data_IF_178145102266
#
_entry.id   IF_178145102266
#
_cell.length_a   1.000
_cell.length_b   1.000
_cell.length_c   1.000
_cell.angle_alpha   90.00
_cell.angle_beta   90.00
_cell.angle_gamma   90.00
#
_symmetry.space_group_name_H-M   'P 1'
#
loop_
_entity.id
_entity.type
_entity.pdbx_description
1 polymer ?
#
# COMPACT_ATOMS: atom_id res chain seq x y z
N UNK A 1 4.07 2.10 -26.49
CA UNK A 1 2.74 1.58 -26.11
C UNK A 1 2.54 0.93 -25.47
N UNK A 2 3.01 -0.13 -25.18
CA UNK A 2 2.07 -0.87 -24.41
C UNK A 2 2.54 -0.88 -23.00
N UNK A 3 3.60 -0.13 -22.57
CA UNK A 3 4.18 0.25 -21.04
C UNK A 3 3.33 1.11 -20.72
N UNK A 4 2.66 2.06 -21.43
CA UNK A 4 1.67 3.39 -21.39
C UNK A 4 0.42 2.82 -21.17
N UNK A 5 -0.38 2.04 -22.04
CA UNK A 5 -1.39 1.11 -21.57
C UNK A 5 -1.38 0.56 -20.28
N UNK A 6 -0.10 0.03 -20.11
CA UNK A 6 -0.07 -1.24 -18.61
C UNK A 6 -0.20 0.02 -17.68
N UNK A 7 0.58 1.06 -17.50
CA UNK A 7 0.40 2.22 -16.38
C UNK A 7 -0.73 2.90 -16.28
N UNK A 8 -1.45 3.46 -17.68
CA UNK A 8 -3.09 3.59 -17.69
C UNK A 8 -3.65 2.55 -16.79
N UNK A 9 -3.86 1.59 -17.04
CA UNK A 9 -4.94 0.47 -16.76
C UNK A 9 -4.43 0.59 -14.98
N UNK A 10 -2.94 -0.27 -14.46
CA UNK A 10 -2.44 0.50 -13.26
C UNK A 10 -3.49 1.96 -12.53
N UNK A 11 -3.20 2.74 -13.16
CA UNK A 11 -3.21 4.24 -12.76
C UNK A 11 -5.28 4.17 -12.38
N UNK A 12 -5.84 3.60 -13.64
CA UNK A 12 -7.28 3.52 -13.31
C UNK A 12 -7.75 2.39 -12.08
N UNK A 13 -7.02 1.34 -12.27
CA UNK A 13 -7.36 0.49 -11.10
C UNK A 13 -7.06 0.94 -9.53
N UNK A 14 -6.29 1.78 -9.50
CA UNK A 14 -5.95 2.40 -8.59
C UNK A 14 -6.77 4.00 -7.94
N UNK A 15 -6.96 4.56 -8.71
CA UNK A 15 -7.95 5.53 -8.70
C UNK A 15 -9.29 4.91 -8.31
N UNK A 16 -10.27 4.06 -9.11
CA UNK A 16 -11.12 3.11 -8.79
C UNK A 16 -11.30 2.83 -7.45
N UNK A 17 -10.19 2.00 -6.75
CA UNK A 17 -9.89 1.18 -5.62
C UNK A 17 -9.63 2.11 -4.64
N UNK A 18 -9.44 3.66 -4.71
CA UNK A 18 -9.39 4.82 -3.89
C UNK A 18 -10.64 5.24 -3.47
N UNK A 19 -10.74 5.36 -1.92
CA UNK A 19 -11.34 5.58 -1.10
C UNK A 19 -11.01 7.06 0.05
N UNK A 20 -9.91 7.06 0.40
CA UNK A 20 -9.69 8.60 0.91
C UNK A 20 -9.90 9.36 0.56
N UNK A 21 -9.49 9.48 -0.55
CA UNK A 21 -9.43 11.26 -1.39
C UNK A 21 -10.97 11.74 -1.73
N UNK A 22 -11.41 10.63 -2.13
CA UNK A 22 -13.02 11.18 -2.71
C UNK A 22 -14.12 11.07 -1.24
N UNK A 23 -13.84 10.65 -0.42
CA UNK A 23 -14.00 10.56 0.95
C UNK A 23 -14.06 12.32 1.46
N UNK A 24 -12.78 12.89 1.40
CA UNK A 24 -12.32 13.50 2.13
C UNK A 24 -12.26 14.90 1.52
N UNK A 25 -12.03 14.93 -0.04
CA UNK A 25 -12.00 16.26 -0.61
C UNK A 25 -13.02 16.27 -2.08
N UNK A 26 -14.08 15.20 -1.76
CA UNK A 26 -14.27 14.35 -3.15
C UNK A 26 -16.14 15.18 -3.10
N UNK A 27 -16.15 16.14 -2.45
CA UNK A 27 -17.48 16.91 -2.29
C UNK A 27 -18.61 17.00 -3.00
N UNK A 28 -18.92 15.85 -3.08
CA UNK A 28 -20.74 15.86 -4.23
C UNK A 28 -20.57 14.56 -4.89
N UNK A 29 -19.31 14.01 -5.59
CA UNK A 29 -18.82 12.84 -6.11
C UNK A 29 -19.01 11.82 -5.04
N UNK A 30 -19.77 10.82 -5.50
CA UNK A 30 -20.40 9.27 -5.75
C UNK A 30 -19.36 8.25 -6.16
N UNK A 31 -18.44 7.73 -5.73
CA UNK A 31 -17.58 7.01 -5.70
C UNK A 31 -18.25 5.74 -5.40
N UNK A 32 -17.30 4.51 -6.43
CA UNK A 32 -18.49 3.48 -5.65
C UNK A 32 -17.73 3.28 -4.15
N UNK A 33 -16.29 3.40 -3.76
CA UNK A 33 -15.79 2.84 -2.52
C UNK A 33 -16.41 3.57 -1.77
N UNK A 34 -16.75 4.70 -1.55
CA UNK A 34 -17.39 5.36 -0.96
C UNK A 34 -18.97 5.53 -0.58
N UNK A 35 -19.74 5.32 -1.80
CA UNK A 35 -20.79 4.87 -1.61
C UNK A 35 -21.26 3.69 -1.01
N UNK A 36 -20.64 2.74 -1.10
CA UNK A 36 -20.83 0.80 -0.55
C UNK A 36 -20.85 1.42 0.99
N UNK A 37 -19.68 2.10 1.75
CA UNK A 37 -19.85 2.65 2.73
C UNK A 37 -20.87 3.19 3.24
N UNK A 38 -20.82 4.48 2.96
CA UNK A 38 -22.36 4.93 3.50
C UNK A 38 -23.33 4.40 3.15
N UNK A 39 -23.83 3.28 2.64
CA UNK A 39 -24.81 2.72 2.51
C UNK A 39 -24.94 1.36 3.39
N UNK A 40 -23.13 1.47 4.10
CA UNK A 40 -23.61 0.32 4.95
C UNK A 40 -22.95 0.70 6.39
N UNK A 41 -22.68 1.63 6.23
CA UNK A 41 -22.20 2.30 8.34
C UNK A 41 -23.66 3.81 7.93
N UNK A 42 -24.28 3.84 7.56
CA UNK A 42 -25.19 5.33 6.99
C UNK A 42 -25.67 5.58 8.78
N UNK A 43 -25.70 6.70 8.65
CA UNK A 43 -26.83 6.91 10.14
C UNK A 43 -27.92 7.10 10.59
N UNK A 44 -28.26 7.42 9.02
CA UNK A 44 -30.26 7.48 8.95
C UNK A 44 -30.96 6.29 8.14
N UNK A 45 -30.39 5.40 7.43
CA UNK A 45 -30.63 4.29 6.47
C UNK A 45 -29.62 3.28 6.25
N UNK A 46 -29.68 2.32 6.74
CA UNK A 46 -28.49 1.37 5.78
C UNK A 46 -29.11 0.11 5.16
N UNK A 47 -29.08 0.45 3.72
CA UNK A 47 -28.99 -0.74 2.77
C UNK A 47 -28.07 -1.45 2.14
N UNK A 48 -27.82 -2.65 3.28
CA UNK A 48 -26.99 -3.22 2.98
C UNK A 48 -26.83 -4.19 1.19
N UNK A 49 -28.28 -4.58 0.80
CA UNK A 49 -28.30 -5.14 -0.41
C UNK A 49 -28.21 -4.23 -1.41
N UNK A 50 -28.15 -2.74 -1.47
CA UNK A 50 -27.94 -2.11 -2.39
C UNK A 50 -26.12 -1.86 -2.25
N UNK A 51 -25.51 -1.84 -1.23
CA UNK A 51 -24.10 -2.16 -0.53
C UNK A 51 -23.57 -3.24 -1.57
N UNK A 52 -24.14 -4.14 -0.97
CA UNK A 52 -24.06 -5.99 -2.39
C UNK A 52 -23.87 -5.55 -3.84
N UNK A 53 -24.84 -5.07 -4.22
CA UNK A 53 -25.38 -4.56 -5.67
C UNK A 53 -23.89 -4.10 -5.84
N UNK A 54 -23.45 -2.62 -5.26
CA UNK A 54 -22.64 -1.79 -5.81
C UNK A 54 -21.30 -2.94 -6.18
N UNK A 55 -20.74 -3.62 -4.78
CA UNK A 55 -20.18 -3.94 -4.37
C UNK A 55 -19.55 -4.88 -5.83
N UNK A 56 -20.59 -6.03 -5.92
CA UNK A 56 -20.60 -6.99 -7.07
C UNK A 56 -20.33 -6.25 -8.67
N UNK A 57 -21.14 -5.10 -8.64
CA UNK A 57 -20.36 -4.28 -9.73
C UNK A 57 -19.17 -3.88 -10.10
N UNK A 58 -18.76 -3.12 -8.87
CA UNK A 58 -17.03 -3.07 -8.92
C UNK A 58 -15.67 -3.93 -9.00
N UNK A 59 -16.18 -4.89 -8.08
CA UNK A 59 -16.02 -6.42 -8.53
C UNK A 59 -15.88 -6.81 -9.77
N UNK A 60 -16.98 -6.74 -10.57
CA UNK A 60 -17.32 -6.92 -12.14
C UNK A 60 -15.97 -6.37 -12.76
N UNK A 61 -16.46 -4.98 -12.43
CA UNK A 61 -15.59 -4.08 -13.49
C UNK A 61 -14.12 -4.36 -13.48
N UNK A 62 -13.71 -4.47 -12.11
CA UNK A 62 -12.30 -4.57 -11.40
C UNK A 62 -11.89 -5.56 -12.47
N UNK A 63 -12.36 -6.49 -12.03
CA UNK A 63 -12.21 -8.00 -12.71
C UNK A 63 -12.08 -8.06 -13.84
N UNK A 64 -13.27 -7.38 -14.85
CA UNK A 64 -13.10 -7.18 -16.58
C UNK A 64 -11.35 -6.65 -16.49
N UNK A 65 -10.98 -5.12 -16.10
CA UNK A 65 -9.92 -4.78 -16.33
C UNK A 65 -8.74 -5.35 -15.89
N UNK A 66 -8.18 -6.08 -14.59
CA UNK A 66 -7.70 -6.73 -14.32
C UNK A 66 -7.38 -8.12 -15.40
N UNK A 67 -8.42 -8.65 -15.87
CA UNK A 67 -7.89 -9.86 -16.99
C UNK A 67 -7.77 -9.11 -18.04
N UNK A 68 -8.34 -7.64 -18.60
CA UNK A 68 -7.61 -7.37 -19.91
C UNK A 68 -5.99 -6.87 -19.51
N UNK A 69 -5.89 -6.39 -18.38
CA UNK A 69 -4.21 -5.99 -18.38
C UNK A 69 -3.37 -7.24 -18.15
N UNK A 70 -3.98 -8.35 -17.63
CA UNK A 70 -3.40 -9.64 -17.52
C UNK A 70 -2.87 -9.28 -18.79
N UNK A 71 -4.06 -9.94 -19.69
CA UNK A 71 -4.06 -10.25 -21.11
C UNK A 71 -3.20 -9.78 -22.33
N UNK A 72 -2.97 -8.37 -22.02
CA UNK A 72 -2.38 -7.25 -22.43
C UNK A 72 -0.59 -7.55 -21.98
N UNK A 73 -0.61 -7.63 -21.19
CA UNK A 73 1.24 -7.74 -20.61
C UNK A 73 1.60 -8.75 -20.46
N UNK A 74 0.44 -10.13 -20.77
CA UNK A 74 1.16 -11.37 -20.98
C UNK A 74 1.38 -11.07 -23.03
N UNK A 75 1.10 -11.01 -23.79
CA UNK A 75 0.92 -10.36 -24.78
C UNK A 75 2.29 -9.47 -25.55
N UNK A 76 2.26 -8.35 -24.41
CA UNK A 76 3.39 -7.46 -25.19
C UNK A 76 4.42 -7.34 -23.62
N UNK A 77 5.14 -8.69 -24.04
CA UNK A 77 6.18 -8.98 -23.40
C UNK A 77 7.28 -8.65 -24.04
N UNK A 78 7.65 -7.42 -24.16
CA UNK A 78 9.35 -6.84 -24.52
C UNK A 78 10.17 -6.85 -23.58
N UNK A 79 11.35 -8.12 -24.04
CA UNK A 79 12.65 -7.91 -23.24
C UNK A 79 13.11 -6.61 -23.49
N UNK A 80 13.28 -5.87 -22.52
CA UNK A 80 14.47 -4.72 -22.86
C UNK A 80 15.61 -5.47 -23.11
N UNK A 81 16.20 -5.71 -24.44
CA UNK A 81 17.15 -6.43 -24.77
C UNK A 81 18.39 -4.95 -24.08
N UNK A 82 18.93 -5.23 -23.23
CA UNK A 82 19.82 -4.11 -22.17
C UNK A 82 21.38 -4.14 -23.70
N UNK A 83 21.26 -4.21 -25.19
CA UNK A 83 22.50 -4.60 -25.71
C UNK A 83 22.93 -3.32 -25.61
N UNK A 84 22.33 -2.16 -25.43
CA UNK A 84 22.77 -0.84 -25.42
C UNK A 84 22.46 -0.21 -24.17
N UNK A 85 23.29 0.25 -23.46
CA UNK A 85 23.49 0.81 -21.98
C UNK A 85 22.52 2.38 -22.52
N UNK A 86 22.00 2.76 -21.75
CA UNK A 86 21.51 3.85 -21.95
C UNK A 86 22.34 5.06 -21.54
N UNK A 87 23.66 5.29 -22.60
CA UNK A 87 24.25 6.73 -22.45
C UNK A 87 23.66 7.66 -21.86
N UNK A 88 24.00 8.58 -20.74
CA UNK A 88 24.23 9.53 -20.30
C UNK A 88 24.57 10.72 -21.44
N UNK A 89 23.65 11.18 -22.10
CA UNK A 89 23.98 12.32 -23.10
C UNK A 89 23.79 13.87 -22.32
N UNK A 90 25.31 14.54 -21.96
CA UNK A 90 25.19 15.79 -21.21
C UNK A 90 24.24 16.50 -22.10
N UNK A 91 22.95 17.24 -21.68
CA UNK A 91 22.28 18.26 -21.93
C UNK A 91 23.08 19.66 -22.67
N UNK A 92 22.90 20.40 -23.53
CA UNK A 92 23.00 21.64 -23.73
C UNK A 92 22.93 22.70 -22.61
N UNK A 93 23.79 23.18 -22.44
CA UNK A 93 23.26 24.59 -21.30
C UNK A 93 22.08 24.72 -21.24
N UNK A 94 21.24 25.26 -22.90
CA UNK A 94 19.99 25.78 -22.65
C UNK A 94 18.94 24.59 -21.96
N UNK A 95 19.33 23.37 -22.59
CA UNK A 95 18.24 21.98 -22.23
C UNK A 95 18.75 21.91 -20.81
N UNK A 96 19.62 21.98 -20.31
CA UNK A 96 19.84 21.51 -18.89
C UNK A 96 19.45 22.32 -18.10
N UNK A 97 19.18 24.03 -18.65
CA UNK A 97 18.56 24.96 -17.18
C UNK A 97 17.04 24.42 -17.33
N UNK A 98 16.66 24.08 -18.35
CA UNK A 98 14.94 24.01 -18.79
C UNK A 98 14.45 22.48 -18.21
N UNK A 99 15.53 21.46 -18.05
CA UNK A 99 15.28 20.22 -17.66
C UNK A 99 15.41 20.37 -15.84
N UNK A 100 16.15 21.28 -15.16
CA UNK A 100 16.11 21.47 -14.19
C UNK A 100 15.36 22.46 -13.20
N UNK A 101 14.59 23.25 -14.00
CA UNK A 101 13.63 24.55 -13.82
C UNK A 101 12.60 23.05 -14.10
N UNK A 102 11.83 22.99 -14.95
CA UNK A 102 10.85 21.80 -15.26
C UNK A 102 11.15 20.77 -13.70
N UNK A 103 12.19 19.74 -13.54
CA UNK A 103 12.06 19.24 -12.32
C UNK A 103 11.69 19.64 -11.02
N UNK A 104 12.75 21.09 -10.97
CA UNK A 104 12.23 22.23 -9.62
C UNK A 104 10.72 22.07 -9.29
N UNK A 105 10.29 22.51 -10.57
CA UNK A 105 8.95 22.90 -10.52
C UNK A 105 8.19 21.69 -9.64
N UNK A 106 8.79 20.97 -11.00
CA UNK A 106 7.28 19.73 -10.29
C UNK A 106 7.57 19.12 -9.56
N UNK A 107 8.89 18.71 -8.25
CA UNK A 107 9.20 18.54 -7.35
C UNK A 107 8.76 19.49 -6.08
N UNK A 108 8.91 20.86 -6.21
CA UNK A 108 8.41 22.02 -5.53
C UNK A 108 6.71 22.01 -5.39
N UNK A 109 6.24 21.75 -6.68
CA UNK A 109 4.91 21.70 -6.64
C UNK A 109 4.35 20.06 -5.93
N UNK A 110 4.93 18.78 -5.81
CA UNK A 110 4.45 17.38 -5.53
C UNK A 110 4.90 17.86 -4.10
N UNK A 111 5.56 18.69 -3.71
CA UNK A 111 6.17 18.79 -2.12
C UNK A 111 5.26 19.63 -1.32
N UNK A 112 4.55 20.60 -1.74
CA UNK A 112 3.93 21.98 -1.85
C UNK A 112 2.84 21.27 -0.37
N UNK A 113 1.91 20.76 -1.09
CA UNK A 113 0.84 19.92 0.21
C UNK A 113 1.62 19.24 1.69
N UNK A 114 2.75 18.95 1.44
CA UNK A 114 3.42 17.78 2.65
C UNK A 114 4.10 19.39 3.41
N UNK A 115 4.72 20.08 2.92
CA UNK A 115 5.15 21.47 3.54
C UNK A 115 3.88 22.00 4.02
N UNK A 116 2.78 22.52 3.41
CA UNK A 116 1.34 23.53 4.20
C UNK A 116 1.21 22.53 5.10
N UNK A 117 1.16 21.37 4.91
CA UNK A 117 0.69 19.88 6.14
C UNK A 117 1.46 20.10 7.41
N UNK A 118 2.81 20.13 7.40
CA UNK A 118 3.76 20.32 8.80
C UNK A 118 3.89 21.93 8.74
N UNK A 119 3.36 22.90 7.85
CA UNK A 119 3.09 24.20 8.86
C UNK A 119 1.79 24.40 9.51
N UNK A 120 1.15 23.85 9.47
CA UNK A 120 -0.31 23.63 9.53
C UNK A 120 0.20 22.82 11.08
N UNK A 121 0.62 21.91 11.32
CA UNK A 121 0.63 21.28 12.32
C UNK A 121 1.71 21.30 13.31
N UNK A 122 2.09 22.98 13.57
CA UNK A 122 3.08 23.48 13.95
C UNK A 122 1.91 24.87 14.43
N UNK A 123 1.07 24.96 13.57
CA UNK A 123 0.22 26.44 14.07
C UNK A 123 -0.73 26.50 15.47
N UNK A 124 -0.66 27.59 16.42
CA UNK A 124 -1.34 27.27 17.31
C UNK A 124 -2.93 27.21 17.05
N UNK A 125 -3.69 26.41 17.99
CA UNK A 125 -4.77 26.38 17.70
C UNK A 125 -5.55 26.61 19.19
N UNK A 126 -6.97 26.39 19.06
CA UNK A 126 -8.11 26.73 20.45
C UNK A 126 -7.42 25.15 21.15
N UNK A 127 -8.38 25.21 22.45
CA UNK A 127 -8.44 23.71 23.58
C UNK A 127 -9.06 22.53 22.71
N UNK A 128 -10.06 22.92 22.12
CA UNK A 128 -10.86 21.74 20.81
C UNK A 128 -9.69 21.39 19.67
N UNK A 129 -8.79 22.38 18.89
CA UNK A 129 -7.98 22.03 17.77
C UNK A 129 -8.92 21.93 16.86
N UNK A 130 -10.24 22.78 17.08
CA UNK A 130 -10.73 23.25 15.60
C UNK A 130 -10.64 24.44 14.91
N UNK A 131 -9.59 25.46 15.56
CA UNK A 131 -9.65 26.53 14.94
C UNK A 131 -8.55 27.18 15.28
N UNK A 132 -7.58 27.22 14.27
CA UNK A 132 -6.64 27.93 14.25
C UNK A 132 -6.35 29.31 14.69
N UNK A 133 -4.94 29.61 15.66
CA UNK A 133 -4.82 30.96 16.38
C UNK A 133 -3.44 31.08 15.57
N UNK A 134 -3.35 32.54 15.94
CA UNK A 134 -2.09 33.44 15.52
C UNK A 134 -0.99 32.61 16.56
N UNK A 135 0.75 32.74 15.93
CA UNK A 135 1.72 31.76 16.65
C UNK A 135 1.83 30.69 16.36
N UNK A 136 2.77 29.91 16.63
CA UNK A 136 3.37 28.52 16.37
C UNK A 136 3.20 27.66 17.83
N UNK A 137 2.74 26.71 17.76
CA UNK A 137 2.35 25.84 19.25
C UNK A 137 2.93 24.39 19.02
N UNK A 138 2.89 23.71 19.80
CA UNK A 138 3.00 22.09 20.22
C UNK A 138 1.61 21.60 20.59
N UNK A 139 0.80 22.36 20.82
CA UNK A 139 -0.59 21.83 21.13
C UNK A 139 -1.12 20.88 20.13
N UNK A 140 -1.29 21.21 19.21
CA UNK A 140 -1.99 20.12 17.91
C UNK A 140 -1.61 18.86 18.17
N UNK A 141 0.28 18.64 18.20
CA UNK A 141 0.79 17.36 18.88
C UNK A 141 0.05 16.71 20.50
N UNK A 142 0.56 17.63 21.29
CA UNK A 142 -0.28 17.52 22.57
C UNK A 142 -1.50 16.88 22.54
N UNK A 143 -2.78 17.62 22.29
CA UNK A 143 -4.32 17.49 21.94
C UNK A 143 -4.11 15.65 20.86
N UNK A 144 -3.56 15.57 19.42
CA UNK A 144 -3.31 14.43 18.97
C UNK A 144 -2.85 13.54 19.74
N UNK A 145 -1.70 13.29 20.03
CA UNK A 145 -1.46 12.42 21.14
C UNK A 145 -1.96 11.90 22.03
N UNK A 146 -2.78 12.73 23.29
CA UNK A 146 -3.22 12.68 24.48
C UNK A 146 -4.90 12.45 24.05
N UNK A 147 -5.32 12.22 23.33
CA UNK A 147 -7.10 12.22 22.17
C UNK A 147 -6.79 10.44 21.79
N UNK A 148 -5.20 10.33 21.09
CA UNK A 148 -4.91 9.27 20.59
C UNK A 148 -4.12 8.76 20.50
N UNK A 149 -4.08 8.14 21.54
CA UNK A 149 -2.46 7.44 22.58
C UNK A 149 -1.88 5.84 22.00
N UNK A 150 -2.93 5.63 21.75
CA UNK A 150 -2.45 4.01 20.79
C UNK A 150 -1.91 3.84 19.37
N UNK A 151 -2.27 5.20 18.84
CA UNK A 151 -2.04 5.45 17.55
C UNK A 151 -0.90 5.15 16.82
N UNK A 152 0.03 5.27 17.69
CA UNK A 152 1.29 4.95 16.72
C UNK A 152 1.64 3.56 17.12
N UNK A 153 1.41 2.97 18.88
CA UNK A 153 1.68 1.56 18.78
C UNK A 153 0.56 1.03 18.01
N UNK A 154 -0.32 0.92 17.68
CA UNK A 154 -1.17 0.22 16.69
C UNK A 154 -1.00 0.04 15.24
N UNK A 155 -0.17 1.32 14.52
CA UNK A 155 0.10 1.11 13.33
C UNK A 155 1.45 0.45 13.09
N UNK A 156 2.43 0.47 14.61
CA UNK A 156 3.35 -0.33 14.27
C UNK A 156 3.08 -2.03 14.84
N UNK A 157 2.53 -1.62 15.53
CA UNK A 157 2.02 -3.45 15.86
C UNK A 157 1.27 -4.32 14.47
N UNK A 158 0.35 -3.43 14.20
CA UNK A 158 -0.39 -3.93 12.79
C UNK A 158 -0.11 -3.90 11.59
N UNK A 159 1.09 -3.34 11.40
CA UNK A 159 1.95 -2.90 10.49
C UNK A 159 3.19 -3.86 10.41
N UNK A 160 3.50 -3.95 11.22
CA UNK A 160 4.98 -4.96 11.42
C UNK A 160 4.58 -6.31 11.49
N UNK A 161 3.36 -6.78 12.05
CA UNK A 161 3.04 -8.43 12.29
C UNK A 161 2.47 -8.92 10.46
N UNK A 162 1.83 -7.24 9.85
CA UNK A 162 1.21 -7.66 8.28
C UNK A 162 2.12 -8.38 7.69
N UNK A 163 3.66 -7.06 7.77
CA UNK A 163 4.24 -7.09 6.69
C UNK A 163 5.01 -8.52 7.01
N UNK A 164 5.16 -8.75 7.96
CA UNK A 164 6.14 -10.03 8.68
C UNK A 164 5.26 -11.08 7.99
N UNK A 165 4.46 -11.20 7.58
CA UNK A 165 3.69 -12.02 6.84
C UNK A 165 3.16 -12.14 5.78
N UNK A 166 3.37 -11.01 5.24
CA UNK A 166 3.15 -10.59 3.86
C UNK A 166 4.58 -11.26 3.31
N UNK A 167 5.81 -11.07 4.04
CA UNK A 167 7.32 -11.07 3.63
C UNK A 167 7.22 -12.89 3.74
N UNK A 168 7.02 -13.63 4.64
CA UNK A 168 7.05 -15.05 4.53
C UNK A 168 5.73 -15.45 3.35
N UNK A 169 4.81 -15.00 3.11
CA UNK A 169 3.56 -16.00 2.35
C UNK A 169 4.39 -15.55 0.85
N UNK A 170 5.07 -13.95 0.56
CA UNK A 170 5.55 -13.81 -0.98
C UNK A 170 6.17 -14.61 -1.36
N UNK A 171 7.63 -15.37 -0.19
CA UNK A 171 8.73 -15.35 -0.69
C UNK A 171 8.29 -16.92 -0.61
N UNK A 172 7.42 -18.06 -0.23
CA UNK A 172 6.66 -19.03 -0.42
C UNK A 172 6.27 -19.25 -1.88
N UNK A 173 5.38 -18.30 -2.25
CA UNK A 173 4.70 -17.97 -3.47
C UNK A 173 5.07 -17.72 -4.97
N UNK A 174 6.59 -16.97 -4.11
CA UNK A 174 7.22 -16.38 -5.30
C UNK A 174 8.53 -17.90 -5.89
N UNK A 175 8.96 -18.54 -4.51
CA UNK A 175 9.28 -20.15 -5.01
C UNK A 175 8.51 -20.93 -5.32
N UNK A 176 7.09 -20.92 -5.42
CA UNK A 176 6.56 -22.26 -5.70
C UNK A 176 6.39 -21.43 -7.72
N UNK A 177 6.27 -20.50 -7.63
CA UNK A 177 5.59 -19.97 -9.03
C UNK A 177 7.00 -19.68 -9.79
N UNK A 178 8.07 -19.15 -9.85
CA UNK A 178 9.54 -19.38 -10.64
C UNK A 178 9.77 -21.34 -10.51
N UNK A 179 10.06 -21.85 -9.11
CA UNK A 179 10.72 -23.21 -9.19
C UNK A 179 10.04 -24.36 -9.30
N UNK A 180 8.50 -24.10 -9.36
CA UNK A 180 7.78 -25.01 -9.60
C UNK A 180 6.52 -24.81 -10.73
N UNK A 181 6.74 -24.26 -11.67
CA UNK A 181 5.74 -23.60 -12.47
C UNK A 181 4.54 -25.12 -12.58
N UNK A 182 3.38 -24.72 -12.70
CA UNK A 182 2.13 -25.47 -12.60
C UNK A 182 0.49 -25.05 -12.63
N UNK A 183 0.26 -25.78 -13.19
CA UNK A 183 -1.48 -25.07 -13.00
C UNK A 183 -1.51 -24.57 -12.03
N UNK A 184 -1.56 -25.69 -10.60
CA UNK A 184 -1.72 -24.77 -9.30
C UNK A 184 -1.37 -23.42 -9.00
N UNK A 185 0.51 -23.54 -9.36
CA UNK A 185 0.96 -22.39 -8.85
C UNK A 185 1.21 -21.22 -9.49
N UNK A 186 0.63 -21.31 -11.13
CA UNK A 186 0.06 -19.85 -11.72
C UNK A 186 -1.85 -19.43 -11.04
N UNK A 187 -2.53 -20.63 -10.35
CA UNK A 187 -3.31 -20.26 -10.14
C UNK A 187 -3.37 -19.49 -8.66
N UNK A 188 -2.30 -19.99 -7.78
CA UNK A 188 -1.91 -18.75 -6.49
C UNK A 188 -1.16 -17.65 -7.24
N UNK A 189 -0.74 -17.59 -8.14
CA UNK A 189 -0.40 -16.29 -8.31
C UNK A 189 -1.55 -15.35 -8.87
N UNK A 190 -2.54 -16.20 -9.83
CA UNK A 190 -3.59 -15.37 -9.82
C UNK A 190 -4.33 -14.82 -8.93
N UNK A 191 -4.62 -15.59 -7.63
CA UNK A 191 -5.80 -15.38 -6.88
C UNK A 191 -4.98 -14.47 -5.78
N UNK A 192 -3.38 -14.64 -5.86
CA UNK A 192 -2.89 -13.57 -4.50
C UNK A 192 -3.08 -12.78 -5.20
N UNK A 193 -3.04 -11.67 -6.25
CA UNK A 193 -3.36 -10.50 -6.86
C UNK A 193 -4.65 -9.79 -6.91
N UNK A 194 -5.38 -11.14 -6.81
CA UNK A 194 -7.18 -10.43 -6.87
C UNK A 194 -7.58 -9.60 -5.79
N UNK A 195 -6.95 -9.20 -4.63
CA UNK A 195 -7.12 -8.63 -3.58
C UNK A 195 -6.52 -7.14 -4.08
N UNK A 196 -5.40 -7.10 -4.92
CA UNK A 196 -5.29 -5.76 -5.47
C UNK A 196 -5.91 -4.66 -5.96
N UNK A 197 -7.37 -5.43 -6.54
CA UNK A 197 -7.97 -4.67 -7.51
C UNK A 197 -9.30 -4.66 -7.07
N UNK A 198 -9.66 -4.94 -5.53
CA UNK A 198 -11.24 -4.96 -5.11
C UNK A 198 -10.94 -3.82 -4.22
N UNK A 199 -11.74 -2.81 -4.09
CA UNK A 199 -12.14 -1.74 -3.25
C UNK A 199 -12.20 -2.01 -2.22
N UNK A 200 -11.27 -1.34 -1.19
CA UNK A 200 -11.10 -1.20 0.27
C UNK A 200 -12.27 -1.46 0.75
N UNK A 201 -13.71 -0.76 0.56
CA UNK A 201 -14.43 -0.72 1.10
C UNK A 201 -15.33 -2.44 0.97
N UNK A 202 -15.09 -2.86 0.35
CA UNK A 202 -15.61 -3.94 -0.36
C UNK A 202 -14.91 -5.40 0.23
N UNK A 203 -13.70 -5.56 0.62
CA UNK A 203 -12.72 -6.06 1.72
C UNK A 203 -13.18 -6.37 2.61
N UNK A 204 -13.33 -4.82 3.30
CA UNK A 204 -13.37 -4.58 5.21
C UNK A 204 -14.89 -5.16 4.84
N UNK A 205 -15.58 -4.95 4.21
CA UNK A 205 -17.31 -5.83 4.95
C UNK A 205 -17.25 -6.91 4.08
N UNK A 206 -16.79 -7.57 3.42
CA UNK A 206 -16.62 -9.09 3.27
C UNK A 206 -15.81 -9.97 4.81
N UNK A 207 -14.88 -9.28 4.80
CA UNK A 207 -14.19 -9.76 6.33
C UNK A 207 -15.14 -9.63 7.74
N UNK A 208 -15.88 -8.49 7.23
CA UNK A 208 -17.24 -8.42 8.50
C UNK A 208 -18.22 -10.10 8.32
N UNK A 209 -18.39 -9.58 7.10
CA UNK A 209 -19.55 -10.76 7.09
C UNK A 209 -19.37 -11.86 7.21
N UNK A 210 -18.11 -12.45 6.85
CA UNK A 210 -17.06 -13.97 7.01
C UNK A 210 -16.71 -14.37 8.49
N UNK A 211 -16.55 -13.13 9.68
CA UNK A 211 -15.72 -13.20 10.13
C UNK A 211 -16.75 -12.79 11.67
N UNK A 212 -17.94 -12.33 11.74
CA UNK A 212 -19.17 -12.05 12.52
C UNK A 212 -19.47 -13.05 13.37
N UNK A 213 -19.80 -13.89 12.59
CA UNK A 213 -20.44 -15.20 13.12
C UNK A 213 -19.70 -16.34 13.93
N UNK A 214 -19.85 -17.57 14.29
CA UNK A 214 -19.21 -18.82 15.12
C UNK A 214 -18.89 -19.46 13.77
N UNK A 215 -18.27 -20.25 13.64
CA UNK A 215 -17.07 -20.63 14.65
C UNK A 215 -16.06 -19.60 15.23
N UNK A 216 -15.08 -18.98 13.99
CA UNK A 216 -14.54 -17.76 14.19
C UNK A 216 -14.69 -16.57 14.30
N UNK A 217 -14.93 -15.84 15.68
CA UNK A 217 -15.36 -14.51 15.09
C UNK A 217 -14.12 -13.12 15.61
N UNK A 218 -13.95 -12.64 14.84
CA UNK A 218 -12.84 -11.87 14.83
C UNK A 218 -13.33 -10.51 14.39
N UNK A 219 -14.52 -9.88 13.98
CA UNK A 219 -14.73 -8.59 14.13
C UNK A 219 -14.86 -8.11 15.79
N UNK A 220 -13.85 -6.65 15.71
CA UNK A 220 -13.82 -6.27 17.02
C UNK A 220 -12.66 -6.03 17.39
N UNK A 221 -11.16 -7.47 17.17
CA UNK A 221 -10.07 -7.63 17.58
C UNK A 221 -8.67 -7.14 16.57
N UNK A 222 -8.12 -7.18 16.71
CA UNK A 222 -6.77 -6.65 15.81
C UNK A 222 -6.44 -7.95 14.63
N UNK A 223 -7.00 -8.96 14.99
CA UNK A 223 -6.43 -9.40 13.87
C UNK A 223 -7.15 -9.59 13.15
N UNK A 224 -8.51 -8.94 12.30
CA UNK A 224 -9.13 -9.10 11.68
C UNK A 224 -8.45 -7.36 10.59
N UNK A 225 -8.19 -7.08 11.19
CA UNK A 225 -7.26 -5.55 10.61
C UNK A 225 -5.96 -6.38 10.09
N UNK A 226 -5.10 -7.21 10.71
CA UNK A 226 -4.13 -7.56 10.31
C UNK A 226 -4.28 -8.75 9.03
N UNK A 227 -5.11 -9.52 9.38
CA UNK A 227 -5.58 -10.01 7.92
C UNK A 227 -6.06 -9.28 6.52
N UNK A 228 -6.75 -8.39 7.02
CA UNK A 228 -7.13 -7.50 6.01
C UNK A 228 -6.16 -6.53 5.41
N UNK A 229 -4.76 -6.39 6.00
CA UNK A 229 -3.77 -5.37 5.91
C UNK A 229 -2.77 -6.95 4.82
N UNK A 230 -2.73 -8.19 5.41
CA UNK A 230 -2.09 -9.09 4.14
C UNK A 230 -2.93 -9.45 3.51
N UNK A 231 -4.05 -9.80 3.54
CA UNK A 231 -4.63 -10.05 2.17
C UNK A 231 -4.46 -8.88 0.98
N UNK A 232 -4.94 -7.50 1.71
CA UNK A 232 -4.38 -6.52 0.44
C UNK A 232 -3.30 -6.18 0.11
N UNK A 233 -1.84 -6.41 0.73
CA UNK A 233 -0.35 -5.74 0.29
C UNK A 233 0.09 -7.25 0.15
N UNK A 234 -0.01 -8.45 0.13
CA UNK A 234 0.66 -9.43 -0.68
C UNK A 234 0.71 -9.32 -1.51
N UNK A 235 0.23 -8.86 -2.66
CA UNK A 235 0.82 -8.33 -4.22
C UNK A 235 1.55 -7.98 -4.52
N UNK A 236 2.63 -6.84 -3.58
CA UNK A 236 3.28 -5.91 -3.88
C UNK A 236 4.85 -7.07 -3.87
N UNK A 237 5.00 -7.35 -2.69
CA UNK A 237 5.91 -8.51 -2.52
C UNK A 237 6.13 -9.80 -2.88
N UNK A 238 5.08 -10.19 -3.54
CA UNK A 238 4.60 -11.43 -4.82
C UNK A 238 5.62 -11.13 -5.90
N UNK A 239 5.43 -10.12 -6.10
CA UNK A 239 5.69 -9.20 -7.08
C UNK A 239 6.96 -8.96 -7.71
N UNK A 240 7.55 -8.17 -6.70
CA UNK A 240 9.23 -8.07 -6.20
C UNK A 240 10.20 -9.34 -5.87
N UNK A 241 9.46 -10.21 -5.28
CA UNK A 241 10.25 -11.51 -5.18
C UNK A 241 10.13 -12.33 -6.03
N UNK A 242 9.26 -12.22 -6.92
CA UNK A 242 8.80 -13.46 -8.12
C UNK A 242 10.03 -12.40 -9.66
N UNK A 243 10.09 -11.35 -9.81
CA UNK A 243 10.93 -10.33 -10.31
C UNK A 243 12.48 -10.94 -10.05
N UNK A 244 13.06 -10.86 -9.00
CA UNK A 244 14.22 -10.96 -8.59
C UNK A 244 14.48 -12.48 -8.66
N UNK A 245 13.84 -13.41 -8.04
CA UNK A 245 13.82 -14.98 -8.20
C UNK A 245 14.38 -15.69 -9.97
N UNK A 246 13.24 -14.99 -10.33
CA UNK A 246 13.33 -15.05 -12.05
C UNK A 246 14.27 -14.74 -12.65
N UNK A 247 15.38 -13.87 -12.29
CA UNK A 247 16.56 -13.65 -12.77
C UNK A 247 17.77 -14.32 -11.75
N UNK A 248 17.07 -15.41 -10.56
CA UNK A 248 18.39 -15.93 -10.64
C UNK A 248 18.65 -17.64 -11.24
N UNK A 249 19.91 -17.51 -11.47
CA UNK A 249 19.73 -19.44 -12.08
C UNK A 249 19.59 -20.42 -11.60
N UNK A 250 18.86 -21.67 -11.98
CA UNK A 250 18.16 -22.62 -10.94
C UNK A 250 19.42 -23.40 -10.39
N UNK A 251 20.69 -23.56 -11.81
CA UNK A 251 21.58 -24.27 -11.27
C UNK A 251 22.53 -23.85 -10.11
N UNK A 252 21.91 -22.78 -9.28
CA UNK A 252 22.52 -22.19 -7.70
C UNK A 252 22.50 -23.06 -7.31
N UNK A 253 20.76 -22.98 -7.02
CA UNK A 253 20.11 -23.93 -5.96
C UNK A 253 20.58 -25.62 -6.42
N UNK A 254 20.34 -26.12 -7.80
CA UNK A 254 20.90 -27.30 -7.99
C UNK A 254 22.24 -27.41 -7.85
N UNK A 255 23.81 -27.19 -7.38
CA UNK A 255 24.66 -27.01 -7.49
C UNK A 255 24.82 -26.96 -5.57
N UNK A 256 24.49 -26.14 -5.09
CA UNK A 256 24.24 -26.42 -3.18
C UNK A 256 23.74 -28.00 -3.17
N UNK A 257 22.72 -28.51 -4.11
CA UNK A 257 21.93 -29.49 -3.19
C UNK A 257 23.16 -30.99 -3.98
N UNK A 258 23.90 -30.48 -5.10
CA UNK A 258 24.93 -31.67 -5.16
C UNK A 258 26.06 -32.11 -4.34
N UNK A 259 26.14 -30.16 -3.52
CA UNK A 259 27.15 -30.54 -2.89
C UNK A 259 26.73 -30.96 -1.59
N UNK A 260 25.59 -31.85 -1.53
CA UNK A 260 25.00 -32.21 -0.21
C UNK A 260 24.22 -31.14 0.92
N UNK A 261 23.46 -30.12 0.14
CA UNK A 261 22.39 -29.70 0.69
C UNK A 261 21.50 -30.10 0.76
N UNK A 262 20.35 -30.11 1.72
CA UNK A 262 18.54 -30.60 1.52
C UNK A 262 18.44 -29.27 0.56
N UNK A 263 17.65 -30.01 0.06
CA UNK A 263 16.48 -28.82 -0.42
C UNK A 263 15.99 -27.18 0.14
N UNK A 264 15.58 -28.11 0.99
CA UNK A 264 14.92 -26.80 2.41
C UNK A 264 15.95 -26.16 2.62
N UNK A 265 17.55 -26.89 2.94
CA UNK A 265 18.88 -25.64 3.50
C UNK A 265 19.48 -24.88 2.39
N UNK A 266 18.96 -25.80 0.83
CA UNK A 266 19.11 -24.82 -0.05
C UNK A 266 18.28 -23.54 -0.55
N UNK A 267 17.24 -23.62 -0.16
CA UNK A 267 16.18 -22.60 -0.04
C UNK A 267 16.44 -21.42 0.91
N UNK A 268 16.78 -21.89 2.31
CA UNK A 268 17.02 -20.59 2.96
C UNK A 268 18.38 -20.18 3.17
N UNK A 269 19.18 -20.81 2.71
CA UNK A 269 20.60 -20.55 2.73
C UNK A 269 21.12 -20.04 1.77
N UNK A 270 20.61 -20.21 0.68
CA UNK A 270 20.99 -20.02 -0.82
C UNK A 270 19.54 -18.74 -1.67
N UNK A 271 18.72 -19.43 -1.80
CA UNK A 271 17.93 -19.06 -2.53
C UNK A 271 17.51 -17.60 -1.62
N UNK A 272 16.97 -17.85 -0.72
CA UNK A 272 16.40 -16.49 0.07
C UNK A 272 17.18 -15.62 0.26
N UNK A 273 18.74 -15.47 0.74
CA UNK A 273 19.25 -14.62 0.81
C UNK A 273 19.53 -13.93 -0.91
N UNK A 274 19.98 -14.73 -1.87
CA UNK A 274 20.01 -13.95 -2.99
C UNK A 274 19.25 -13.23 -3.43
N UNK A 275 17.73 -13.79 -3.43
CA UNK A 275 16.62 -12.80 -3.74
C UNK A 275 16.17 -11.65 -2.64
N UNK A 276 16.97 -11.08 -1.72
CA UNK A 276 16.64 -10.62 -0.47
C UNK A 276 16.52 -9.14 -1.08
N UNK A 277 17.13 -8.47 -1.87
CA UNK A 277 16.75 -7.61 -2.70
C UNK A 277 15.37 -6.93 -3.37
N UNK A 278 14.83 -8.81 -3.73
CA UNK A 278 13.42 -8.35 -4.25
C UNK A 278 12.30 -8.21 -2.71
N UNK A 279 12.70 -8.87 -1.90
CA UNK A 279 12.12 -9.10 -0.67
C UNK A 279 12.24 -7.73 0.59
N UNK A 280 13.18 -7.38 0.24
CA UNK A 280 13.66 -5.97 0.76
C UNK A 280 12.43 -4.85 0.32
N UNK A 281 12.63 -5.22 -0.99
CA UNK A 281 12.04 -3.80 -1.71
C UNK A 281 10.32 -3.96 -2.23
N UNK A 282 9.90 -5.41 -2.08
CA UNK A 282 8.69 -5.49 -1.96
C UNK A 282 8.03 -5.26 -0.78
N UNK A 283 9.06 -5.41 0.39
CA UNK A 283 7.99 -5.52 1.75
C UNK A 283 8.19 -4.06 2.15
N UNK A 284 9.21 -3.23 1.53
CA UNK A 284 8.58 -1.78 1.99
C UNK A 284 7.91 -1.24 1.55
N UNK A 285 7.67 -1.62 -0.32
CA UNK A 285 6.36 -1.02 -1.09
C UNK A 285 4.85 -1.49 0.19
N UNK A 286 4.80 -2.75 0.55
CA UNK A 286 3.86 -3.04 1.59
C UNK A 286 3.66 -2.39 2.69
N UNK A 287 5.09 -2.38 3.19
CA UNK A 287 4.86 -1.29 4.79
C UNK A 287 4.37 0.00 4.58
N UNK A 288 4.69 0.71 3.26
CA UNK A 288 4.45 1.76 3.08
C UNK A 288 3.12 2.11 3.05
N UNK A 289 2.42 1.06 2.02
CA UNK A 289 1.40 1.38 1.67
C UNK A 289 -0.10 0.07 2.68
N UNK A 290 0.76 -0.02 3.65
CA UNK A 290 -0.08 -0.77 5.03
C UNK A 290 -0.10 0.27 6.12
N UNK A 291 0.78 1.55 6.79
CA UNK A 291 0.60 2.31 7.43
C UNK A 291 0.03 3.59 6.88
N UNK A 292 -0.03 3.60 5.92
CA UNK A 292 -1.01 4.41 5.28
C UNK A 292 -2.49 4.29 4.80
N UNK A 293 -2.53 2.64 5.18
CA UNK A 293 -4.43 2.17 4.97
C UNK A 293 -5.15 3.23 5.50
N UNK A 294 -6.01 3.28 5.12
CA UNK A 294 -7.17 4.07 5.34
C UNK A 294 -8.86 3.05 4.92
N UNK A 295 -8.89 2.76 3.84
CA UNK A 295 -9.88 1.85 3.26
C UNK A 295 -10.50 1.18 3.19
N UNK A 296 -9.44 0.07 4.14
CA UNK A 296 -10.67 -0.91 4.48
C UNK A 296 -10.32 -1.14 6.51
N UNK A 297 -9.58 -0.14 6.92
CA UNK A 297 -9.26 -0.11 8.23
C UNK A 297 -10.47 1.06 8.82
N UNK A 298 -11.76 1.44 8.13
CA UNK A 298 -12.32 2.49 8.52
C UNK A 298 -13.89 1.78 9.06
N UNK A 299 -14.00 0.71 7.98
CA UNK A 299 -14.77 -0.33 8.65
C UNK A 299 -14.71 -1.43 9.84
N UNK A 300 -13.15 -1.52 9.87
CA UNK A 300 -12.78 -2.91 10.70
C UNK A 300 -12.15 -2.63 11.73
N UNK A 301 -12.22 -0.97 12.12
CA UNK A 301 -11.61 -0.98 13.15
C UNK A 301 -12.51 -0.65 14.93
N UNK A 302 -12.06 -0.82 15.99
CA UNK A 302 -12.47 -0.50 16.89
C UNK A 302 -11.75 0.93 17.72
N UNK A 303 -12.35 1.16 18.96
CA UNK A 303 -11.59 2.39 20.34
C UNK A 303 -10.01 2.03 19.78
N UNK A 304 -10.20 0.79 20.34
CA UNK A 304 -8.60 0.19 20.37
C UNK A 304 -7.86 0.16 19.73
N UNK A 305 -8.04 0.08 18.19
CA UNK A 305 -7.26 -0.51 17.34
C UNK A 305 -7.27 0.94 15.93
N UNK A 306 -7.53 1.73 16.67
CA UNK A 306 -7.21 3.12 15.62
C UNK A 306 -5.50 3.22 15.47
N UNK A 307 -5.51 2.88 14.14
CA UNK A 307 -4.27 3.69 13.56
C UNK A 307 -3.97 5.05 12.95
N UNK A 308 -2.75 5.32 13.38
CA UNK A 308 -2.58 6.77 12.62
C UNK A 308 -3.12 7.49 11.46
N UNK A 309 -3.35 6.38 10.41
CA UNK A 309 -4.08 6.94 9.10
C UNK A 309 -5.85 7.08 10.02
N UNK A 310 -6.23 6.18 10.88
CA UNK A 310 -7.02 6.45 11.00
C UNK A 310 -7.61 7.80 12.36
N UNK A 311 -6.53 7.55 12.96
CA UNK A 311 -6.41 8.84 13.64
C UNK A 311 -6.47 10.55 13.28
N UNK A 312 -5.81 10.21 11.86
CA UNK A 312 -6.54 11.68 10.81
C UNK A 312 -7.52 11.57 10.65
N UNK A 313 -8.37 10.85 9.95
CA UNK A 313 -9.57 10.60 9.69
C UNK A 313 -10.54 11.22 10.21
N UNK A 314 -10.36 10.60 12.02
CA UNK A 314 -11.50 11.11 12.92
C UNK A 314 -11.11 12.26 13.17
N UNK A 315 -10.01 12.82 13.32
CA UNK A 315 -9.57 13.89 13.36
C UNK A 315 -10.33 15.42 12.30
N UNK A 316 -10.19 14.87 11.22
CA UNK A 316 -10.91 15.66 9.88
C UNK A 316 -12.07 15.72 9.91
N UNK A 317 -13.04 14.34 10.26
CA UNK A 317 -14.13 14.14 10.58
C UNK A 317 -14.99 15.51 11.46
N UNK A 318 -14.36 15.04 12.50
CA UNK A 318 -14.63 16.56 13.52
C UNK A 318 -14.43 17.72 13.90
N UNK A 319 -13.75 17.64 12.51
CA UNK A 319 -13.53 19.62 12.21
C UNK A 319 -12.50 19.88 13.17
N UNK A 320 -11.53 19.15 13.30
CA UNK A 320 -10.27 19.15 14.03
C UNK A 320 -8.72 19.34 13.27
N UNK A 321 -8.92 19.92 12.43
CA UNK A 321 -7.82 19.97 11.23
C UNK A 321 -6.31 20.32 11.89
N UNK A 322 -5.81 20.85 12.92
CA UNK A 322 -4.62 21.32 13.54
C UNK A 322 -4.28 19.78 14.21
N UNK A 323 -5.18 19.15 15.15
CA UNK A 323 -5.03 17.57 15.55
C UNK A 323 -4.65 16.69 14.67
N UNK A 324 -5.06 16.69 13.37
CA UNK A 324 -5.37 15.90 11.97
C UNK A 324 -3.77 16.09 11.30
N UNK A 325 -3.45 17.24 11.23
CA UNK A 325 -2.40 18.29 10.50
C UNK A 325 -0.82 17.39 11.35
N UNK A 326 -1.35 17.26 12.84
CA UNK A 326 0.14 17.27 13.72
C UNK A 326 0.15 15.04 13.15
N UNK A 327 -0.81 14.55 13.49
CA UNK A 327 -0.79 13.14 13.47
C UNK A 327 -0.52 12.92 11.86
N UNK A 328 -0.99 13.55 10.90
CA UNK A 328 -0.50 13.06 9.73
C UNK A 328 0.82 13.72 9.24
N UNK A 329 1.48 14.85 9.68
CA UNK A 329 2.97 14.70 10.00
C UNK A 329 4.23 13.92 10.52
N UNK A 330 3.60 13.27 11.78
CA UNK A 330 4.09 12.05 12.68
C UNK A 330 4.13 10.86 11.26
N UNK A 331 2.75 10.59 10.77
CA UNK A 331 2.95 9.44 9.80
C UNK A 331 3.70 9.87 8.95
N UNK A 332 3.89 11.11 8.25
CA UNK A 332 5.02 11.47 7.51
C UNK A 332 6.28 11.25 7.39
N UNK A 333 6.71 11.77 8.92
CA UNK A 333 8.13 11.75 9.49
C UNK A 333 8.50 10.17 9.68
N UNK A 334 7.42 9.01 9.77
CA UNK A 334 7.51 7.93 10.09
C UNK A 334 7.88 6.97 8.68
N UNK A 335 7.04 7.71 7.46
CA UNK A 335 7.08 7.03 6.52
C UNK A 335 8.54 7.37 6.08
N UNK A 336 8.90 8.41 5.70
CA UNK A 336 10.27 8.85 5.41
C UNK A 336 11.50 8.10 6.40
N UNK A 337 11.36 8.34 7.61
CA UNK A 337 12.21 7.31 8.27
C UNK A 337 12.32 6.22 8.13
N UNK A 338 10.74 5.40 7.97
CA UNK A 338 10.92 4.01 7.31
C UNK A 338 11.90 3.94 6.30
N UNK A 339 11.50 4.43 4.98
CA UNK A 339 12.22 4.58 3.78
C UNK A 339 14.28 4.75 4.00
N UNK A 340 14.06 5.57 4.60
CA UNK A 340 15.71 5.91 4.90
C UNK A 340 16.30 4.88 5.52
N UNK A 341 15.82 4.21 6.53
CA UNK A 341 16.04 3.10 7.09
C UNK A 341 16.71 2.00 6.42
N UNK A 342 15.00 1.74 5.32
CA UNK A 342 15.53 1.01 4.31
C UNK A 342 16.53 0.87 3.53
N UNK A 343 16.72 1.95 2.61
CA UNK A 343 17.58 2.47 1.57
C UNK A 343 19.06 2.27 2.06
N UNK A 344 18.85 2.44 3.52
CA UNK A 344 20.75 1.92 4.10
C UNK A 344 20.90 0.78 3.94
N UNK A 345 19.79 -0.18 4.01
CA UNK A 345 19.79 -1.81 4.49
C UNK A 345 20.15 -2.10 2.33
N UNK A 346 19.05 -1.47 1.75
CA UNK A 346 18.91 -2.41 0.26
C UNK A 346 20.01 -2.04 -0.40
N UNK A 347 21.17 -1.58 -0.02
CA UNK A 347 22.49 -1.65 -0.98
C UNK A 347 22.57 -1.13 -2.14
N UNK A 348 21.58 -1.47 -2.74
CA UNK A 348 21.39 -1.13 -4.50
C UNK A 348 21.29 0.57 -4.53
N UNK A 349 22.38 1.15 -5.15
CA UNK A 349 22.80 2.42 -5.64
C UNK A 349 21.86 2.61 -6.36
N UNK A 350 21.01 2.15 -6.85
CA UNK A 350 20.06 2.76 -7.96
C UNK A 350 18.99 2.26 -7.85
N UNK A 351 17.74 3.07 -7.61
CA UNK A 351 16.43 2.99 -7.68
C UNK A 351 15.85 3.15 -8.78
N UNK A 352 15.53 2.38 -9.78
CA UNK A 352 15.13 2.24 -11.16
C UNK A 352 13.43 1.91 -10.73
N UNK A 353 12.67 3.30 -10.40
CA UNK A 353 11.06 3.07 -10.57
C UNK A 353 10.66 2.42 -11.50
#
# INVERSE_FOLDING_TARGET
>A
MPSILAAALLVFMRALADFGTPLLIGEGYRTFPVEIYNQYVGETSVNYSFAAAISVIAIGITAIVFFIQKWLTSKFRFTINALHTIEQKKPKPMTSVLIHLYAYILVGISMMPQVYLAYCSFRNTSKSGALFLPGFSLNNYRIGLSKMKSAISNTLLIGLISVGIVVVLAILVAYLVVRRPSAKSHAIDTLSMVPYIIPGSVVGIALIMAFNTKPLVLTGSVAIMIISMVVRRIPYTIRSSVAILGQIPISVEEAAISLGCSKLKAFFSITVPMMSNGIISGGLLSWVTIITELSTSIILYTSHTVTLTLSIYIFVSRGTDGPAAAMATILTAFTILSLLIFMRFSKSKDVTF
#
